data_IF_063942632950
#
_entry.id   IF_063942632950
#
_cell.length_a   1.000
_cell.length_b   1.000
_cell.length_c   1.000
_cell.angle_alpha   90.00
_cell.angle_beta   90.00
_cell.angle_gamma   90.00
#
_symmetry.space_group_name_H-M   'P 1'
#
loop_
_entity.id
_entity.type
_entity.pdbx_description
1 polymer ?
#
# COMPACT_ATOMS: atom_id res chain seq x y z
N UNK A 1 20.50 20.05 -8.80
CA UNK A 1 20.52 18.56 -8.54
C UNK A 1 19.76 17.96 -9.82
N UNK A 2 20.11 16.50 -10.10
CA UNK A 2 19.83 16.04 -11.26
C UNK A 2 18.39 15.69 -11.13
N UNK A 3 17.42 15.57 -9.77
CA UNK A 3 16.50 15.44 -9.20
C UNK A 3 15.70 16.89 -9.54
N UNK A 4 16.12 17.85 -9.10
CA UNK A 4 15.38 19.44 -9.54
C UNK A 4 15.37 19.44 -10.93
N UNK A 5 16.29 19.14 -11.86
CA UNK A 5 16.20 19.47 -13.20
C UNK A 5 15.04 18.66 -13.67
N UNK A 6 14.88 17.25 -13.56
CA UNK A 6 13.67 16.61 -13.30
C UNK A 6 12.20 17.23 -13.15
N UNK A 7 12.47 17.48 -11.78
CA UNK A 7 11.21 17.84 -11.53
C UNK A 7 10.71 19.43 -12.42
N UNK A 8 11.86 19.76 -12.59
CA UNK A 8 11.30 21.01 -13.64
C UNK A 8 10.90 21.01 -14.90
N UNK A 9 11.52 19.98 -15.20
CA UNK A 9 11.38 19.61 -16.94
C UNK A 9 9.72 18.99 -17.21
N UNK A 10 8.99 18.60 -15.72
CA UNK A 10 7.77 17.98 -15.68
C UNK A 10 6.84 18.85 -14.96
N UNK A 11 7.07 20.03 -14.49
CA UNK A 11 6.39 20.95 -13.39
C UNK A 11 6.41 19.84 -12.31
N UNK A 12 6.85 19.39 -11.67
CA UNK A 12 6.36 18.64 -10.06
C UNK A 12 7.39 19.62 -9.02
N UNK A 13 6.41 19.60 -7.95
CA UNK A 13 6.96 20.23 -6.82
C UNK A 13 7.55 19.22 -6.08
N UNK A 14 8.85 19.24 -5.80
CA UNK A 14 9.32 18.25 -4.65
C UNK A 14 9.89 19.00 -3.10
N UNK A 15 8.99 17.88 -2.70
CA UNK A 15 9.19 18.45 -1.26
C UNK A 15 9.88 17.29 -0.02
N UNK A 16 11.57 17.55 0.13
CA UNK A 16 12.32 16.69 0.64
C UNK A 16 11.68 16.54 2.38
N UNK A 17 10.84 15.47 2.84
CA UNK A 17 10.69 14.52 4.06
C UNK A 17 11.99 14.33 4.92
N UNK A 18 12.65 14.98 5.17
CA UNK A 18 13.59 14.22 6.32
C UNK A 18 13.40 13.83 7.72
N UNK A 19 13.62 12.35 7.37
CA UNK A 19 13.68 11.33 8.62
C UNK A 19 14.73 11.67 9.22
N UNK A 20 14.83 11.76 10.73
CA UNK A 20 16.04 11.86 11.17
C UNK A 20 16.55 11.09 11.72
N UNK A 21 17.88 10.66 12.39
CA UNK A 21 18.32 9.33 12.58
C UNK A 21 17.68 9.12 14.09
N UNK A 22 17.02 9.63 14.99
CA UNK A 22 16.89 9.39 16.03
C UNK A 22 15.42 8.25 15.96
N UNK A 23 15.82 7.05 16.16
CA UNK A 23 14.74 5.83 15.77
C UNK A 23 13.61 6.04 17.13
N UNK A 24 12.80 6.76 16.19
CA UNK A 24 11.49 6.46 17.10
C UNK A 24 10.97 5.36 17.32
N UNK A 25 11.66 4.31 16.16
CA UNK A 25 11.22 3.06 16.04
C UNK A 25 12.13 2.47 17.71
N UNK A 26 13.01 2.85 18.60
CA UNK A 26 13.98 2.16 19.45
C UNK A 26 13.22 0.70 19.87
N UNK A 27 11.61 0.71 19.95
CA UNK A 27 10.92 0.22 20.74
C UNK A 27 10.08 -0.84 19.94
N UNK A 28 10.39 -0.62 18.33
CA UNK A 28 9.52 -1.33 17.36
C UNK A 28 10.16 -2.15 16.96
N UNK A 29 10.28 -3.30 17.34
CA UNK A 29 11.28 -4.63 16.59
C UNK A 29 11.67 -4.19 14.84
N UNK A 30 13.06 -3.61 14.92
CA UNK A 30 13.60 -3.66 13.65
C UNK A 30 14.66 -5.14 13.90
N UNK A 31 14.86 -5.42 12.58
CA UNK A 31 15.53 -6.61 12.33
C UNK A 31 16.12 -6.20 10.91
N UNK A 32 17.42 -7.19 10.31
CA UNK A 32 17.96 -7.27 8.97
C UNK A 32 16.80 -7.40 8.40
N UNK A 33 15.73 -8.33 8.46
CA UNK A 33 14.76 -8.75 8.19
C UNK A 33 13.83 -7.67 7.52
N UNK A 34 13.71 -6.91 8.96
CA UNK A 34 12.08 -5.53 8.94
C UNK A 34 13.00 -4.12 9.10
N UNK A 35 13.22 -3.91 8.03
CA UNK A 35 14.25 -2.18 8.36
C UNK A 35 12.86 -1.28 8.58
N UNK A 36 13.84 -0.46 9.27
CA UNK A 36 12.50 0.82 9.88
C UNK A 36 11.81 1.52 8.60
N UNK A 37 12.38 1.57 7.59
CA UNK A 37 12.10 2.11 6.10
C UNK A 37 10.12 1.44 6.26
N UNK A 38 10.06 0.18 6.54
CA UNK A 38 8.70 -0.29 6.50
C UNK A 38 7.58 0.42 7.39
N UNK A 39 8.04 0.94 8.34
CA UNK A 39 7.29 1.72 9.24
C UNK A 39 6.96 3.45 8.77
N UNK A 40 7.60 4.20 7.81
CA UNK A 40 7.21 5.09 6.79
C UNK A 40 6.42 5.25 6.82
N UNK A 41 6.12 4.35 5.62
CA UNK A 41 4.90 4.52 5.16
C UNK A 41 3.56 3.90 5.93
N UNK A 42 3.43 3.27 6.90
CA UNK A 42 2.08 2.97 7.90
C UNK A 42 2.17 4.09 9.01
N UNK A 43 2.94 4.99 8.98
CA UNK A 43 2.86 6.39 9.86
C UNK A 43 3.05 7.65 9.03
N UNK A 44 3.19 7.49 7.93
CA UNK A 44 3.11 8.88 7.42
C UNK A 44 2.68 9.70 7.33
N UNK A 45 0.97 9.86 7.82
CA UNK A 45 0.67 11.03 8.74
C UNK A 45 1.31 11.51 9.78
N UNK A 46 2.20 11.01 10.61
CA UNK A 46 3.18 11.78 11.63
C UNK A 46 4.33 12.03 10.80
N UNK A 47 4.63 12.25 9.59
CA UNK A 47 5.97 13.24 8.96
C UNK A 47 4.97 13.84 7.89
N UNK A 48 3.88 13.97 7.49
CA UNK A 48 3.60 14.52 6.22
C UNK A 48 3.21 15.87 7.28
N UNK A 49 2.96 16.86 6.19
CA UNK A 49 2.22 18.41 6.43
C UNK A 49 0.69 18.12 7.11
N UNK A 50 0.82 18.69 8.16
CA UNK A 50 -0.82 18.67 8.51
C UNK A 50 -1.92 19.40 7.76
N UNK A 51 -1.61 20.12 6.80
CA UNK A 51 -2.19 20.53 5.76
C UNK A 51 -2.94 19.66 4.84
N UNK A 52 -2.20 18.66 4.32
CA UNK A 52 -2.40 17.53 3.95
C UNK A 52 -3.38 16.37 4.44
N UNK A 53 -4.60 16.26 3.53
CA UNK A 53 -5.74 15.53 3.71
C UNK A 53 -5.62 13.69 3.23
N UNK A 54 -5.04 13.86 2.35
CA UNK A 54 -5.33 12.85 1.50
C UNK A 54 -3.35 12.32 0.41
N UNK A 55 -2.56 11.14 0.43
CA UNK A 55 -1.55 11.23 -0.40
C UNK A 55 -2.22 9.88 -1.27
N UNK A 56 -1.51 9.70 -2.62
CA UNK A 56 -1.15 8.29 -2.78
C UNK A 56 0.12 7.97 -2.99
N UNK A 57 1.10 7.29 -2.26
CA UNK A 57 1.94 6.60 -1.88
C UNK A 57 2.30 5.21 -3.13
N UNK A 58 3.45 5.20 -3.60
CA UNK A 58 4.00 4.44 -4.65
C UNK A 58 5.29 3.66 -4.12
N UNK A 59 5.23 2.30 -4.04
CA UNK A 59 6.65 1.69 -4.12
C UNK A 59 7.43 2.23 -5.22
N UNK A 60 8.87 2.57 -5.15
CA UNK A 60 9.71 2.66 -6.25
C UNK A 60 10.32 2.17 -7.42
N UNK A 61 9.58 0.95 -6.91
CA UNK A 61 9.87 0.23 -8.37
C UNK A 61 8.50 -0.29 -8.85
N UNK A 62 7.67 0.56 -9.07
CA UNK A 62 6.16 0.73 -9.60
C UNK A 62 6.52 1.41 -11.09
N UNK A 63 5.92 1.60 -12.35
CA UNK A 63 6.02 1.36 -13.68
C UNK A 63 4.37 2.06 -13.63
N UNK A 64 4.12 3.93 -14.13
CA UNK A 64 3.38 4.59 -14.08
C UNK A 64 3.09 4.86 -15.76
N UNK A 65 2.16 3.79 -16.18
CA UNK A 65 1.90 3.67 -17.57
C UNK A 65 0.47 4.43 -18.12
N UNK A 66 -0.18 4.53 -17.29
CA UNK A 66 -1.98 5.68 -17.49
C UNK A 66 -2.28 6.74 -16.71
N UNK A 67 -3.43 7.42 -16.51
CA UNK A 67 -3.82 8.97 -15.67
C UNK A 67 -4.18 7.69 -14.22
N UNK A 68 -3.29 8.64 -13.55
CA UNK A 68 -3.86 8.33 -12.20
C UNK A 68 -4.90 9.31 -11.29
N UNK A 69 -5.57 10.45 -11.91
CA UNK A 69 -6.28 10.78 -11.63
C UNK A 69 -7.83 10.32 -11.22
N UNK A 70 -8.29 9.27 -11.35
CA UNK A 70 -9.35 8.66 -11.15
C UNK A 70 -9.34 7.53 -9.73
N UNK A 71 -8.35 7.29 -9.69
CA UNK A 71 -7.60 6.60 -8.26
C UNK A 71 -7.45 7.92 -6.74
N UNK A 72 -6.86 8.83 -7.74
CA UNK A 72 -6.42 9.67 -6.52
C UNK A 72 -7.39 10.37 -6.08
N UNK A 73 -8.77 10.84 -6.79
CA UNK A 73 -9.89 11.10 -6.64
C UNK A 73 -11.27 10.14 -5.90
N UNK A 74 -10.57 9.02 -5.84
CA UNK A 74 -11.09 7.67 -5.55
C UNK A 74 -12.01 8.28 -4.04
N UNK A 75 -13.21 8.65 -3.57
CA UNK A 75 -13.70 8.86 -2.12
C UNK A 75 -13.33 7.78 -1.40
N UNK A 76 -12.71 7.87 -0.03
CA UNK A 76 -12.58 7.13 0.76
C UNK A 76 -13.77 7.04 1.89
N UNK A 77 -14.31 8.26 1.88
CA UNK A 77 -15.39 8.42 2.98
C UNK A 77 -14.72 8.24 4.60
N UNK A 78 -14.77 7.40 5.59
CA UNK A 78 -14.57 6.66 6.61
C UNK A 78 -12.87 5.62 6.19
N UNK A 79 -13.08 5.96 5.43
CA UNK A 79 -12.03 4.23 4.97
C UNK A 79 -10.30 4.89 5.27
N UNK A 80 -9.76 4.45 5.90
CA UNK A 80 -8.05 4.54 5.92
C UNK A 80 -7.66 4.91 4.80
N UNK A 81 -7.92 3.42 4.03
CA UNK A 81 -7.03 2.97 2.98
C UNK A 81 -7.74 2.81 1.27
N UNK A 82 -7.58 2.71 0.47
CA UNK A 82 -7.76 2.24 -1.02
C UNK A 82 -6.36 1.36 -1.32
N UNK A 83 -6.47 0.33 -1.50
CA UNK A 83 -5.47 -0.74 -1.89
C UNK A 83 -6.05 -1.99 -2.50
N UNK A 84 -5.27 -2.52 -3.65
CA UNK A 84 -5.28 -3.63 -4.87
C UNK A 84 -5.22 -4.53 -3.85
N UNK A 85 -6.20 -5.30 -3.41
CA UNK A 85 -5.98 -6.88 -3.45
C UNK A 85 -6.32 -8.10 -4.53
N UNK A 86 -5.52 -9.13 -4.23
CA UNK A 86 -5.76 -10.34 -5.22
C UNK A 86 -6.33 -10.69 -4.78
N UNK A 87 -7.34 -10.73 -4.00
CA UNK A 87 -8.32 -11.91 -3.71
C UNK A 87 -9.24 -12.59 -4.96
N UNK A 88 -9.16 -12.45 -5.85
CA UNK A 88 -9.78 -13.13 -7.02
C UNK A 88 -8.79 -14.17 -7.26
N UNK A 89 -6.98 -14.36 -7.35
CA UNK A 89 -6.33 -14.87 -7.86
C UNK A 89 -5.71 -15.88 -7.03
N UNK A 90 -6.20 -15.35 -5.33
CA UNK A 90 -6.02 -16.11 -4.48
C UNK A 90 -6.51 -16.35 -3.17
N UNK A 91 -7.85 -16.94 -3.69
CA UNK A 91 -8.63 -16.87 -2.49
C UNK A 91 -8.22 -18.14 -1.45
N UNK A 92 -7.55 -19.34 -1.43
CA UNK A 92 -6.91 -20.04 -0.51
C UNK A 92 -6.21 -19.31 0.30
N UNK A 93 -4.83 -18.42 -0.14
CA UNK A 93 -4.05 -18.06 0.32
C UNK A 93 -4.53 -16.67 1.34
N UNK A 94 -6.44 -16.19 0.66
CA UNK A 94 -6.61 -14.81 1.41
C UNK A 94 -7.19 -15.64 2.73
N UNK A 95 -8.06 -16.63 2.87
CA UNK A 95 -8.25 -17.49 3.89
C UNK A 95 -7.26 -17.73 4.65
N UNK A 96 -6.09 -18.41 3.93
CA UNK A 96 -4.59 -18.51 5.47
C UNK A 96 -4.46 -17.33 5.53
N UNK A 97 -4.17 -16.03 5.22
CA UNK A 97 -3.59 -14.81 5.79
C UNK A 97 -4.50 -14.55 6.42
N UNK A 98 -6.20 -14.14 6.58
CA UNK A 98 -6.84 -14.19 7.15
C UNK A 98 -6.80 -15.11 8.99
N UNK A 99 -6.45 -16.54 8.60
CA UNK A 99 -6.64 -17.09 9.62
C UNK A 99 -5.32 -16.56 10.89
N UNK A 100 -4.06 -16.71 10.11
CA UNK A 100 -2.71 -16.34 10.29
C UNK A 100 -2.35 -14.71 10.81
N UNK A 101 -3.24 -13.98 10.51
CA UNK A 101 -3.48 -12.53 10.88
C UNK A 101 -4.76 -12.08 12.03
N UNK A 102 -5.66 -13.19 12.18
CA UNK A 102 -6.60 -12.83 13.19
C UNK A 102 -7.47 -11.89 12.39
N UNK A 103 -8.02 -11.47 11.30
CA UNK A 103 -8.74 -10.59 10.89
C UNK A 103 -9.48 -11.29 9.97
N UNK A 104 -10.60 -11.79 10.51
CA UNK A 104 -11.60 -12.62 9.27
C UNK A 104 -12.69 -11.25 8.57
N UNK A 105 -12.91 -10.38 9.40
CA UNK A 105 -13.65 -9.54 8.43
C UNK A 105 -13.20 -8.59 7.30
N UNK A 106 -11.63 -8.98 7.17
CA UNK A 106 -11.08 -8.09 5.98
C UNK A 106 -12.09 -8.68 4.75
N UNK A 107 -11.66 -7.88 4.07
CA UNK A 107 -12.57 -8.66 2.66
C UNK A 107 -11.63 -9.58 1.90
N UNK A 108 -9.93 -8.90 1.78
CA UNK A 108 -8.89 -9.89 1.27
C UNK A 108 -7.51 -9.50 1.91
N UNK A 109 -6.56 -9.83 1.82
CA UNK A 109 -5.29 -9.72 1.42
C UNK A 109 -4.69 -8.31 0.50
N UNK A 110 -4.81 -7.13 0.54
CA UNK A 110 -4.41 -5.72 0.30
C UNK A 110 -2.51 -5.64 0.42
N UNK A 111 -2.41 -5.46 -0.96
CA UNK A 111 -0.83 -5.03 -1.18
C UNK A 111 -0.67 -3.53 -0.83
N UNK A 112 0.52 -3.69 -0.24
CA UNK A 112 1.20 -2.45 0.81
C UNK A 112 1.71 -1.45 -0.31
N UNK A 113 2.04 -1.55 -1.59
CA UNK A 113 3.13 -0.88 -2.03
C UNK A 113 2.10 0.12 -3.50
N UNK A 114 0.76 0.33 -3.23
CA UNK A 114 0.22 1.25 -3.81
C UNK A 114 -1.18 1.50 -2.92
N UNK A 115 -0.80 2.62 -2.00
CA UNK A 115 -1.72 2.87 -0.91
C UNK A 115 -2.47 4.33 -1.36
N UNK A 116 -3.72 4.42 -1.69
CA UNK A 116 -4.45 5.90 -1.69
C UNK A 116 -4.82 6.11 0.10
N UNK A 117 -4.23 7.16 0.58
CA UNK A 117 -3.52 7.30 2.29
C UNK A 117 -5.18 8.77 2.68
N UNK A 118 -5.92 7.89 3.86
CA UNK A 118 -6.85 9.42 3.81
C UNK A 118 -6.21 9.83 5.30
N UNK A 119 -5.28 11.08 5.30
CA UNK A 119 -4.41 10.78 5.96
C UNK A 119 -5.06 12.17 7.13
N UNK A 120 -6.54 12.45 7.09
CA UNK A 120 -7.58 12.67 8.10
C UNK A 120 -7.59 11.73 8.45
N UNK A 121 -8.06 10.38 8.88
CA UNK A 121 -8.34 9.54 9.43
C UNK A 121 -7.47 8.58 9.96
N UNK A 122 -6.27 8.53 9.65
CA UNK A 122 -4.79 7.76 9.55
C UNK A 122 -4.52 8.32 11.14
N UNK A 123 -4.35 10.06 10.77
CA UNK A 123 -4.14 10.84 12.22
C UNK A 123 -5.01 10.50 13.69
N UNK A 124 -6.19 9.87 13.15
CA UNK A 124 -7.21 9.95 14.37
C UNK A 124 -6.78 8.20 14.73
N UNK A 125 -6.84 7.53 13.78
CA UNK A 125 -6.79 5.92 14.30
C UNK A 125 -5.56 5.62 14.29
N UNK A 126 -4.68 5.90 13.45
CA UNK A 126 -3.68 5.13 13.59
C UNK A 126 -2.54 5.14 14.33
N UNK A 127 -2.21 4.32 15.25
CA UNK A 127 -1.15 4.37 16.74
C UNK A 127 0.01 3.30 16.64
N UNK A 128 1.09 4.39 16.31
CA UNK A 128 2.34 3.74 16.68
C UNK A 128 1.97 2.25 17.77
N UNK A 129 2.00 2.82 18.56
CA UNK A 129 2.04 1.06 19.85
C UNK A 129 0.76 0.60 19.53
N UNK A 130 -0.08 0.57 18.87
CA UNK A 130 -1.01 -0.82 18.40
C UNK A 130 -0.21 -1.34 17.15
N UNK A 131 0.51 -0.42 15.96
CA UNK A 131 1.56 -1.25 15.67
C UNK A 131 2.64 -2.20 16.22
N UNK A 132 3.76 -1.33 16.96
CA UNK A 132 4.36 -2.10 18.10
C UNK A 132 3.86 -3.72 18.48
N UNK A 133 2.53 -3.38 19.27
CA UNK A 133 2.00 -4.47 20.15
C UNK A 133 1.75 -5.44 18.86
N UNK A 134 0.93 -5.23 17.49
CA UNK A 134 0.61 -6.35 16.77
C UNK A 134 2.20 -6.92 16.37
N UNK A 135 3.47 -5.94 16.19
CA UNK A 135 4.53 -6.92 15.79
C UNK A 135 5.05 -7.90 16.76
N UNK A 136 4.91 -7.00 18.07
CA UNK A 136 5.31 -8.19 18.95
C UNK A 136 4.66 -9.38 18.99
N UNK A 137 3.27 -9.25 19.41
CA UNK A 137 2.43 -10.80 19.23
C UNK A 137 2.74 -11.42 18.21
N UNK A 138 2.83 -10.90 16.72
CA UNK A 138 2.58 -11.96 15.71
C UNK A 138 4.59 -12.00 14.96
N UNK A 139 5.18 -11.84 15.93
CA UNK A 139 6.55 -11.88 15.67
C UNK A 139 7.32 -12.70 14.30
N UNK A 140 6.87 -14.30 14.70
CA UNK A 140 6.92 -15.46 14.18
C UNK A 140 6.39 -16.00 13.30
N UNK A 141 4.80 -15.09 12.59
CA UNK A 141 4.29 -15.14 11.87
C UNK A 141 4.33 -13.88 10.74
N UNK A 142 4.62 -12.62 10.79
CA UNK A 142 4.80 -11.68 9.94
C UNK A 142 6.15 -12.21 8.46
N UNK A 143 5.45 -12.40 7.50
CA UNK A 143 5.49 -13.15 6.65
C UNK A 143 6.33 -11.87 5.53
N UNK A 144 5.43 -11.19 5.58
CA UNK A 144 4.83 -9.24 4.71
C UNK A 144 4.95 -8.70 5.37
N UNK A 145 5.93 -8.02 6.64
CA UNK A 145 5.35 -7.64 7.73
C UNK A 145 4.59 -5.76 7.70
N UNK A 146 4.80 -5.11 6.19
CA UNK A 146 4.20 -4.06 6.14
C UNK A 146 2.62 -4.56 5.67
N UNK A 147 2.43 -5.30 4.43
CA UNK A 147 1.50 -5.61 4.10
C UNK A 147 0.20 -6.58 5.51
N UNK A 148 0.61 -7.50 6.42
CA UNK A 148 0.68 -8.22 7.37
C UNK A 148 0.39 -7.30 8.37
N UNK A 149 0.90 -6.02 8.54
CA UNK A 149 0.42 -5.04 9.71
C UNK A 149 -0.56 -4.51 8.96
N UNK A 150 -0.56 -4.15 8.32
CA UNK A 150 -1.76 -3.44 6.99
C UNK A 150 -2.94 -3.76 7.12
N UNK A 151 -3.09 -5.32 6.82
CA UNK A 151 -4.22 -6.34 6.31
C UNK A 151 -4.87 -6.74 8.23
N UNK A 152 -3.74 -6.92 9.27
CA UNK A 152 -3.96 -7.82 10.21
C UNK A 152 -4.71 -6.22 11.29
N UNK A 153 -4.07 -5.22 11.15
CA UNK A 153 -4.93 -4.15 11.95
C UNK A 153 -6.05 -3.29 11.25
N UNK A 154 -6.16 -3.15 10.19
CA UNK A 154 -6.57 -1.99 9.51
C UNK A 154 -7.52 -2.52 7.90
N UNK A 155 -7.85 -3.78 8.23
CA UNK A 155 -7.92 -4.81 7.13
C UNK A 155 -9.35 -3.94 6.33
N UNK A 156 -10.04 -4.21 7.57
CA UNK A 156 -11.63 -3.82 7.40
C UNK A 156 -11.85 -2.30 7.20
N UNK A 157 -11.19 -1.59 7.06
CA UNK A 157 -10.78 -0.41 6.90
C UNK A 157 -10.20 0.42 5.43
N UNK A 158 -9.93 -0.73 4.44
CA UNK A 158 -9.62 -1.10 3.38
C UNK A 158 -10.19 -0.35 2.44
N UNK A 159 -10.57 0.66 1.29
CA UNK A 159 -11.38 -0.21 0.10
C UNK A 159 -10.79 -0.86 -1.05
N UNK A 160 -11.03 -1.66 -1.46
CA UNK A 160 -10.46 -2.77 -2.85
C UNK A 160 -10.46 -1.72 -3.86
N UNK A 161 -9.55 -1.78 -4.66
CA UNK A 161 -8.99 -0.95 -6.01
C UNK A 161 -8.29 -2.38 -6.88
N UNK A 162 -9.24 -2.61 -7.90
CA UNK A 162 -8.83 -3.64 -9.22
C UNK A 162 -7.56 -3.39 -9.55
N UNK A 163 -6.88 -4.62 -8.55
CA UNK A 163 -5.37 -4.88 -8.93
C UNK A 163 -4.76 -5.04 -10.70
N UNK A 164 -5.99 -5.18 -11.53
CA UNK A 164 -5.45 -5.58 -12.59
C UNK A 164 -5.26 -4.02 -13.53
N UNK A 165 -5.42 -3.36 -12.80
CA UNK A 165 -5.75 -1.63 -13.16
C UNK A 165 -4.48 -0.47 -12.35
N UNK A 166 -4.50 -1.14 -11.08
CA UNK A 166 -3.49 -0.24 -10.01
C UNK A 166 -2.62 -0.82 -9.52
N UNK A 167 -2.21 -2.14 -9.66
CA UNK A 167 -1.21 -3.13 -8.86
C UNK A 167 -0.85 -4.02 -10.15
N UNK A 168 -0.56 -4.14 -11.01
CA UNK A 168 -1.15 -5.35 -11.79
C UNK A 168 0.57 -5.92 -11.69
N UNK A 169 0.56 -7.22 -11.38
CA UNK A 169 1.81 -8.46 -11.43
C UNK A 169 2.19 -8.93 -12.96
N UNK A 170 3.01 -7.97 -13.58
CA UNK A 170 3.69 -8.36 -14.70
C UNK A 170 3.61 -9.76 -14.65
N UNK A 171 4.53 -10.57 -13.86
CA UNK A 171 4.28 -12.58 -13.60
C UNK A 171 3.57 -13.30 -13.41
N UNK A 172 2.24 -12.81 -13.62
CA UNK A 172 0.96 -13.23 -13.50
C UNK A 172 0.17 -13.09 -14.43
N UNK A 173 0.89 -12.38 -15.65
CA UNK A 173 0.03 -12.06 -17.28
C UNK A 173 -0.86 -12.88 -17.43
N UNK A 174 -0.25 -14.44 -17.55
CA UNK A 174 -1.13 -15.52 -17.52
C UNK A 174 -2.17 -15.66 -16.93
N UNK A 175 -1.99 -15.51 -15.79
CA UNK A 175 -3.27 -16.00 -15.07
C UNK A 175 -4.30 -14.24 -15.28
N UNK A 176 -4.04 -13.41 -15.06
CA UNK A 176 -4.83 -12.31 -15.75
C UNK A 176 -5.62 -12.37 -16.75
N UNK A 177 -4.83 -12.80 -17.68
CA UNK A 177 -5.35 -13.31 -18.84
C UNK A 177 -6.30 -14.81 -18.91
N UNK A 178 -6.20 -15.25 -18.19
CA UNK A 178 -6.69 -16.63 -17.81
C UNK A 178 -8.47 -16.18 -17.04
N UNK A 179 -8.61 -15.49 -16.06
CA UNK A 179 -9.61 -15.06 -15.53
C UNK A 179 -10.33 -14.17 -15.92
N UNK A 180 -9.75 -13.15 -16.85
CA UNK A 180 -10.74 -12.14 -17.69
C UNK A 180 -11.09 -13.43 -18.91
N UNK A 181 -10.35 -14.40 -19.17
CA UNK A 181 -11.01 -15.20 -20.37
C UNK A 181 -10.71 -14.52 -21.61
N UNK A 182 -9.52 -14.24 -21.42
CA UNK A 182 -9.03 -14.07 -22.99
C UNK A 182 -8.89 -12.00 -23.46
N UNK A 183 -9.43 -11.15 -22.07
CA UNK A 183 -10.08 -9.82 -22.44
C UNK A 183 -8.39 -9.13 -22.02
N UNK A 184 -8.05 -9.28 -20.78
CA UNK A 184 -6.60 -8.72 -20.31
C UNK A 184 -5.27 -9.35 -21.09
N UNK A 185 -5.33 -9.30 -22.07
CA UNK A 185 -4.15 -9.30 -22.91
C UNK A 185 -2.74 -8.45 -22.96
N UNK A 186 -2.15 -7.79 -23.53
CA UNK A 186 -0.89 -7.09 -23.71
C UNK A 186 -1.19 -5.55 -23.58
N UNK A 187 -2.23 -5.91 -25.30
CA UNK A 187 -2.73 -4.58 -26.11
C UNK A 187 -3.62 -3.80 -24.49
N UNK A 188 -5.05 -4.59 -24.33
CA UNK A 188 -5.63 -4.02 -22.92
C UNK A 188 -4.93 -3.66 -21.97
N UNK A 189 -3.69 -4.32 -21.33
CA UNK A 189 -3.01 -4.03 -20.09
C UNK A 189 -2.56 -2.54 -20.20
N UNK A 190 -1.63 -2.40 -21.69
CA UNK A 190 -1.24 -1.10 -22.01
C UNK A 190 -2.17 0.12 -21.55
N UNK A 191 -3.30 -0.09 -22.98
CA UNK A 191 -4.66 1.01 -22.59
C UNK A 191 -5.31 1.40 -21.05
N UNK A 192 -5.10 0.08 -20.19
CA UNK A 192 -6.07 0.17 -19.49
C UNK A 192 -5.56 0.16 -17.89
N UNK A 193 -4.30 -0.24 -17.87
CA UNK A 193 -3.41 -0.54 -16.31
C UNK A 193 -2.88 0.66 -15.92
N UNK A 194 -2.94 1.41 -15.15
CA UNK A 194 -2.35 2.20 -14.71
C UNK A 194 -1.22 2.22 -14.20
N UNK A 195 -0.92 1.17 -13.34
CA UNK A 195 0.56 0.54 -12.13
C UNK A 195 0.80 -0.79 -12.42
N UNK A 196 1.90 -1.03 -12.75
CA UNK A 196 2.35 -2.48 -13.08
C UNK A 196 3.83 -2.65 -11.63
#
# INVERSE_FOLDING_TARGET
>A
DELDFFCQQFDIQYHPVVIGSGSIFKEAPVSDRYPESIYYRLLAQNYLPNDLDRILYLDADILCINDLLPLYELPLGESLYAAASHAKLTEMTTVLNKVRLGNYESEGYFNSGVLLMNLRQLRNEVKEAEIAAFIKKNQLNLFLPDQDILNGLYGDRIIAIPDHIYNYDVRKNRTYETISLGEWRLDWVIEHTALL
#
